data_IF_436587323969
#
_entry.id   IF_436587323969
#
_cell.length_a   1.000
_cell.length_b   1.000
_cell.length_c   1.000
_cell.angle_alpha   90.00
_cell.angle_beta   90.00
_cell.angle_gamma   90.00
#
_symmetry.space_group_name_H-M   'P 1'
#
loop_
_entity.id
_entity.type
_entity.pdbx_description
1 polymer ?
#
# COMPACT_ATOMS: atom_id res chain seq x y z
N UNK A 1 20.01 -12.31 -1.88
CA UNK A 1 19.22 -13.12 -2.39
C UNK A 1 18.08 -13.73 -1.10
N UNK A 2 17.09 -13.27 -0.96
CA UNK A 2 16.53 -13.31 0.25
C UNK A 2 16.09 -14.62 0.87
N UNK A 3 16.02 -14.48 2.23
CA UNK A 3 15.39 -16.25 2.67
C UNK A 3 14.42 -16.52 2.97
N UNK A 4 13.39 -15.60 1.88
CA UNK A 4 12.64 -16.06 1.47
C UNK A 4 12.02 -17.01 0.57
N UNK A 5 12.94 -17.23 -0.21
CA UNK A 5 12.91 -18.68 -1.34
C UNK A 5 12.80 -20.06 -0.36
N UNK A 6 13.54 -19.87 0.64
CA UNK A 6 13.82 -21.06 1.45
C UNK A 6 12.94 -21.90 1.95
N UNK A 7 11.77 -21.24 2.20
CA UNK A 7 10.34 -21.75 2.93
C UNK A 7 9.52 -22.49 1.86
N UNK A 8 9.60 -22.69 0.58
CA UNK A 8 8.90 -22.76 -0.76
C UNK A 8 8.77 -24.25 -0.84
N UNK A 9 8.17 -24.68 0.24
CA UNK A 9 7.95 -26.43 0.05
C UNK A 9 6.92 -27.37 0.91
N UNK A 10 6.10 -26.70 1.27
CA UNK A 10 5.20 -26.85 2.34
C UNK A 10 3.55 -27.23 2.12
N UNK A 11 3.86 -26.30 1.15
CA UNK A 11 2.10 -25.53 0.93
C UNK A 11 1.29 -25.96 -0.34
N UNK A 12 -0.05 -26.39 -0.38
CA UNK A 12 -0.62 -26.79 -1.10
C UNK A 12 -1.08 -25.76 -2.06
N UNK A 13 -0.56 -24.56 -1.99
CA UNK A 13 -1.26 -23.26 -2.46
C UNK A 13 -0.33 -22.63 -3.48
N UNK A 14 -0.63 -21.73 -4.61
CA UNK A 14 0.01 -20.36 -4.84
C UNK A 14 1.45 -19.54 -4.35
N UNK A 15 2.67 -19.49 -4.39
CA UNK A 15 3.43 -18.66 -3.70
C UNK A 15 3.14 -17.17 -3.41
N UNK A 16 2.82 -17.04 -4.45
CA UNK A 16 2.28 -15.31 -4.62
C UNK A 16 1.50 -14.91 -3.46
N UNK A 17 0.07 -15.86 -2.78
CA UNK A 17 -0.47 -15.97 -1.85
C UNK A 17 0.45 -15.57 -0.51
N UNK A 18 1.33 -16.20 -0.37
CA UNK A 18 2.51 -15.80 0.55
C UNK A 18 3.34 -14.13 0.63
N UNK A 19 2.33 -13.46 -0.23
CA UNK A 19 3.00 -12.14 -0.72
C UNK A 19 1.91 -11.18 0.19
N UNK A 20 0.77 -11.97 0.66
CA UNK A 20 -0.36 -10.95 1.42
C UNK A 20 -0.28 -11.29 2.77
N UNK A 21 0.12 -10.35 3.61
CA UNK A 21 1.01 -9.89 4.84
C UNK A 21 -0.31 -10.15 5.98
N UNK A 22 -1.60 -10.21 5.36
CA UNK A 22 -3.02 -10.28 6.63
C UNK A 22 -3.21 -11.77 6.59
N UNK A 23 -3.36 -12.60 7.24
CA UNK A 23 -3.27 -13.84 7.51
C UNK A 23 -4.83 -14.12 7.38
N UNK A 24 -5.95 -13.35 7.49
CA UNK A 24 -7.65 -13.81 6.92
C UNK A 24 -7.61 -13.41 6.25
N UNK A 25 -6.96 -12.67 5.26
CA UNK A 25 -6.76 -12.79 3.53
C UNK A 25 -6.38 -13.76 3.06
N UNK A 26 -5.17 -13.94 3.48
CA UNK A 26 -4.79 -14.72 3.31
C UNK A 26 -4.92 -16.81 2.90
N UNK A 27 -6.01 -16.68 3.78
CA UNK A 27 -6.84 -17.51 4.65
C UNK A 27 -7.94 -18.01 3.63
N UNK A 28 -8.42 -16.52 3.44
CA UNK A 28 -9.96 -17.05 2.19
C UNK A 28 -9.31 -17.13 1.31
N UNK A 29 -8.17 -16.39 0.60
CA UNK A 29 -7.01 -16.54 -0.68
C UNK A 29 -6.44 -18.42 -1.10
N UNK A 30 -6.75 -18.90 0.14
CA UNK A 30 -5.87 -19.94 0.03
C UNK A 30 -7.54 -20.86 -0.46
N UNK A 31 -8.72 -20.72 0.75
CA UNK A 31 -9.61 -21.03 0.55
C UNK A 31 -10.87 -21.26 -0.82
N UNK A 32 -10.65 -19.76 -1.19
CA UNK A 32 -11.32 -19.75 -2.63
C UNK A 32 -10.78 -19.69 -3.74
N UNK A 33 -9.36 -19.39 -3.77
CA UNK A 33 -8.23 -18.77 -4.84
C UNK A 33 -7.30 -19.72 -5.33
N UNK A 34 -7.26 -20.80 -4.73
CA UNK A 34 -5.72 -22.00 -4.14
C UNK A 34 -5.58 -22.33 -5.68
N UNK A 35 -6.49 -23.07 -6.80
CA UNK A 35 -6.73 -23.66 -7.31
C UNK A 35 -7.14 -22.29 -8.67
N UNK A 36 -6.69 -21.11 -8.56
CA UNK A 36 -7.73 -19.71 -9.47
C UNK A 36 -5.94 -19.76 -10.12
N UNK A 37 -6.40 -19.60 -11.72
CA UNK A 37 -5.32 -19.33 -12.82
C UNK A 37 -5.40 -17.98 -13.24
N UNK A 38 -5.93 -17.10 -12.75
CA UNK A 38 -5.89 -15.57 -12.15
C UNK A 38 -5.14 -14.95 -10.63
N UNK A 39 -4.76 -15.98 -9.63
CA UNK A 39 -4.50 -15.42 -8.25
C UNK A 39 -3.43 -14.24 -8.41
N UNK A 40 -2.85 -14.19 -9.53
CA UNK A 40 -1.52 -12.53 -9.17
C UNK A 40 -2.73 -11.51 -9.70
N UNK A 41 -3.67 -11.31 -10.07
CA UNK A 41 -4.40 -10.09 -10.32
C UNK A 41 -4.83 -10.33 -9.16
N UNK A 42 -5.38 -10.84 -8.04
CA UNK A 42 -6.37 -10.78 -6.91
C UNK A 42 -5.70 -10.27 -6.14
N UNK A 43 -4.36 -11.09 -5.89
CA UNK A 43 -3.31 -10.17 -4.81
C UNK A 43 -2.58 -8.89 -5.23
N UNK A 44 -2.69 -8.78 -6.51
CA UNK A 44 -2.38 -7.39 -7.46
C UNK A 44 -3.20 -6.64 -6.60
N UNK A 45 -4.66 -6.91 -6.59
CA UNK A 45 -6.08 -6.26 -6.13
C UNK A 45 -5.91 -5.74 -4.29
N UNK A 46 -5.65 -6.61 -3.98
CA UNK A 46 -5.45 -6.61 -2.17
C UNK A 46 -4.25 -5.87 -2.26
N UNK A 47 -2.85 -5.92 -3.11
CA UNK A 47 -1.96 -5.18 -2.74
C UNK A 47 -1.60 -3.75 -2.75
N UNK A 48 -2.35 -3.41 -3.65
CA UNK A 48 -2.92 -2.19 -4.54
C UNK A 48 -3.64 -1.26 -3.77
N UNK A 49 -4.18 -1.83 -2.97
CA UNK A 49 -5.60 -1.07 -1.72
C UNK A 49 -4.83 -1.06 -0.28
N UNK A 50 -3.34 -1.44 0.03
CA UNK A 50 -3.29 -0.80 1.09
C UNK A 50 -3.40 0.56 1.50
N UNK A 51 -4.04 1.15 2.63
CA UNK A 51 -4.11 2.15 3.19
C UNK A 51 -4.28 2.57 4.64
N UNK A 52 -3.57 3.64 4.76
CA UNK A 52 -3.12 4.10 5.98
C UNK A 52 -3.91 5.18 6.24
N UNK A 53 -4.67 5.03 7.92
CA UNK A 53 -5.69 5.88 8.50
C UNK A 53 -5.00 7.12 9.43
N UNK A 54 -5.58 7.99 9.22
CA UNK A 54 -5.17 9.40 10.07
C UNK A 54 -6.48 10.40 10.73
N UNK A 55 -5.87 11.65 10.54
CA UNK A 55 -6.97 12.32 10.43
C UNK A 55 -6.65 14.17 9.33
N UNK A 56 -7.44 14.50 8.98
CA UNK A 56 -6.91 15.60 8.32
C UNK A 56 -6.42 16.36 8.98
N UNK A 57 -6.99 16.74 9.82
CA UNK A 57 -5.82 18.12 10.50
C UNK A 57 -4.67 18.06 10.97
N UNK A 58 -4.12 16.43 10.82
CA UNK A 58 -2.74 16.05 10.85
C UNK A 58 -2.18 16.17 9.65
N UNK A 59 -2.48 16.30 8.54
CA UNK A 59 -1.93 16.54 7.27
C UNK A 59 -2.61 18.02 6.59
N UNK A 60 -3.30 18.68 6.85
CA UNK A 60 -3.59 19.71 6.29
C UNK A 60 -4.17 20.84 7.39
N UNK A 61 -3.69 22.27 7.24
CA UNK A 61 -3.81 23.41 8.46
C UNK A 61 -5.36 23.39 7.80
N UNK A 62 -5.69 24.45 9.13
CA UNK A 62 -6.83 24.58 9.34
C UNK A 62 -8.53 23.61 8.85
N UNK A 63 -7.61 22.39 8.91
CA UNK A 63 -8.69 21.23 8.55
C UNK A 63 -9.44 20.85 9.99
N UNK A 64 -10.83 20.27 9.46
CA UNK A 64 -11.51 19.24 10.72
C UNK A 64 -10.58 18.11 11.53
N UNK A 65 -11.03 17.56 12.11
CA UNK A 65 -10.08 16.50 12.92
C UNK A 65 -11.27 15.03 12.14
N UNK A 66 -11.14 15.13 10.40
CA UNK A 66 -11.83 14.23 10.02
C UNK A 66 -11.13 13.08 10.07
N UNK A 67 -11.55 11.80 9.86
CA UNK A 67 -11.07 10.43 9.76
C UNK A 67 -11.07 10.02 8.00
N UNK A 68 -9.62 10.14 7.45
CA UNK A 68 -9.24 9.61 6.26
C UNK A 68 -8.12 8.58 6.05
N UNK A 69 -8.20 8.12 5.12
CA UNK A 69 -7.23 7.61 4.27
C UNK A 69 -6.44 7.56 3.46
N UNK A 70 -5.03 7.02 3.35
CA UNK A 70 -4.58 7.08 1.91
C UNK A 70 -3.76 6.35 1.88
N UNK A 71 -4.01 5.76 0.00
CA UNK A 71 -3.11 4.64 0.15
C UNK A 71 -1.44 4.80 -0.51
N UNK A 72 -1.11 3.66 0.00
CA UNK A 72 0.20 3.51 0.27
C UNK A 72 0.99 3.89 -1.29
N UNK A 73 0.59 3.50 -2.03
CA UNK A 73 0.99 3.28 -3.48
C UNK A 73 0.70 4.62 -4.33
N UNK A 74 -0.25 5.23 -3.58
CA UNK A 74 0.18 7.06 -4.04
C UNK A 74 0.96 7.99 -3.60
N UNK A 75 1.04 7.66 -2.47
CA UNK A 75 2.31 8.18 -1.60
C UNK A 75 3.45 7.65 -2.28
N UNK A 76 3.92 6.54 -2.19
CA UNK A 76 4.77 5.72 -3.10
C UNK A 76 5.34 6.62 -4.52
N UNK A 77 4.27 6.36 -5.06
CA UNK A 77 4.40 6.99 -6.27
C UNK A 77 4.59 8.57 -6.88
N UNK A 78 4.04 9.32 -5.70
CA UNK A 78 4.27 10.95 -5.51
C UNK A 78 5.68 11.02 -4.97
N UNK A 79 6.44 10.31 -4.03
CA UNK A 79 7.72 10.30 -3.92
C UNK A 79 8.63 9.44 -4.40
N UNK A 80 8.14 9.12 -5.78
CA UNK A 80 9.36 8.14 -6.79
C UNK A 80 9.57 9.02 -7.78
N UNK A 81 8.92 10.80 -7.32
CA UNK A 81 9.37 11.93 -8.55
C UNK A 81 10.19 12.88 -7.95
N UNK A 82 10.56 12.59 -6.32
CA UNK A 82 11.61 13.19 -6.05
C UNK A 82 13.34 12.45 -7.02
N UNK A 83 13.47 13.85 -7.88
CA UNK A 83 15.03 14.00 -8.10
C UNK A 83 15.81 13.50 -6.60
N UNK A 84 16.81 12.40 -6.02
CA UNK A 84 17.80 12.41 -4.93
C UNK A 84 18.55 13.47 -4.72
N UNK A 85 17.86 14.86 -4.33
CA UNK A 85 18.65 16.04 -3.88
C UNK A 85 19.22 15.82 -2.25
N UNK A 86 20.29 15.20 -1.89
CA UNK A 86 20.35 14.73 -0.25
C UNK A 86 20.07 16.07 0.34
N UNK A 87 20.34 17.18 -0.04
CA UNK A 87 19.95 18.28 0.93
C UNK A 87 18.29 19.09 1.09
N UNK A 88 17.62 18.51 0.34
CA UNK A 88 16.40 18.48 0.65
C UNK A 88 15.11 18.43 2.19
N UNK A 89 15.51 20.01 2.97
CA UNK A 89 14.73 19.18 3.88
C UNK A 89 13.51 19.05 3.99
N UNK A 90 12.90 17.99 5.00
CA UNK A 90 11.30 17.04 4.63
C UNK A 90 10.93 18.32 4.54
N UNK A 91 9.30 18.45 4.09
CA UNK A 91 8.60 19.26 3.86
C UNK A 91 7.78 19.73 5.58
N UNK A 92 7.57 20.51 6.02
CA UNK A 92 7.02 20.51 7.11
C UNK A 92 5.27 20.36 7.08
N UNK A 93 4.69 19.19 7.69
CA UNK A 93 3.33 19.39 8.16
C UNK A 93 3.02 19.95 9.56
N UNK A 94 1.43 20.68 9.49
CA UNK A 94 0.66 19.96 8.19
C UNK A 94 0.62 21.38 6.99
N UNK A 95 -0.01 20.59 5.88
CA UNK A 95 0.18 21.44 4.66
C UNK A 95 -0.57 22.16 4.92
N UNK A 96 -0.64 23.78 3.41
CA UNK A 96 -1.89 24.04 3.18
C UNK A 96 -2.93 23.89 2.41
N UNK A 97 -2.51 22.51 1.16
CA UNK A 97 -3.22 22.22 0.14
C UNK A 97 -3.03 20.89 0.23
N UNK A 98 -3.90 19.98 0.19
CA UNK A 98 -4.18 18.28 0.33
C UNK A 98 -3.41 18.05 -1.47
N UNK A 99 -4.15 18.46 -2.52
CA UNK A 99 -2.82 18.48 -3.92
C UNK A 99 -1.60 18.19 -3.29
N UNK A 100 -0.81 18.95 -2.70
CA UNK A 100 0.78 18.81 -2.10
C UNK A 100 1.11 17.53 -2.02
N UNK A 101 0.33 16.55 -1.25
CA UNK A 101 0.76 15.47 -0.94
C UNK A 101 0.79 14.42 -2.07
N UNK A 102 0.18 14.84 -3.09
CA UNK A 102 0.45 13.86 -4.21
C UNK A 102 1.15 14.62 -5.50
N UNK A 103 1.55 15.72 -5.33
CA UNK A 103 2.13 16.50 -6.31
C UNK A 103 3.69 17.06 -6.19
N UNK A 104 4.35 17.13 -4.68
CA UNK A 104 5.48 17.77 -4.36
C UNK A 104 6.01 16.53 -3.52
N UNK A 105 7.05 15.58 -4.52
CA UNK A 105 8.15 14.95 -3.17
C UNK A 105 8.39 14.80 -1.64
N UNK A 106 8.71 15.55 -1.97
CA UNK A 106 9.05 16.50 -0.50
C UNK A 106 7.87 16.33 0.83
N UNK A 107 6.76 16.69 0.11
CA UNK A 107 5.48 16.49 1.17
C UNK A 107 5.15 15.43 0.98
N UNK A 108 4.62 14.75 -0.07
CA UNK A 108 4.61 13.08 0.27
C UNK A 108 5.60 12.34 0.93
N UNK A 109 7.10 12.78 1.41
CA UNK A 109 7.90 12.06 1.84
C UNK A 109 7.50 12.29 3.95
N UNK A 110 7.19 13.45 4.03
CA UNK A 110 6.56 14.13 5.08
C UNK A 110 5.94 13.16 5.65
N UNK A 111 4.73 12.79 4.69
CA UNK A 111 3.66 12.14 4.73
C UNK A 111 3.78 10.93 5.11
N UNK A 112 4.40 10.66 4.56
CA UNK A 112 4.68 9.39 4.27
C UNK A 112 5.61 8.93 6.04
N UNK A 113 6.28 9.47 6.08
CA UNK A 113 7.44 9.76 7.25
C UNK A 113 6.06 9.40 9.05
N UNK A 114 5.32 10.81 8.22
CA UNK A 114 4.00 10.86 9.68
C UNK A 114 3.65 10.11 9.80
N UNK A 115 3.09 9.05 8.96
CA UNK A 115 1.75 8.26 8.76
C UNK A 115 2.60 6.48 9.27
N UNK A 116 3.86 6.49 9.68
CA UNK A 116 4.92 5.60 9.79
C UNK A 116 5.17 4.41 8.78
N UNK A 117 4.62 4.36 7.51
CA UNK A 117 4.61 3.88 6.40
C UNK A 117 5.92 3.15 6.21
N UNK A 118 6.64 2.82 7.04
CA UNK A 118 7.87 2.26 6.82
C UNK A 118 7.87 1.50 8.34
N UNK A 119 7.46 1.57 9.35
CA UNK A 119 6.79 0.44 10.32
C UNK A 119 5.68 0.00 10.10
N UNK A 120 5.47 -0.81 9.00
CA UNK A 120 4.83 -2.07 8.71
C UNK A 120 3.30 -2.22 8.55
N UNK A 121 3.08 -3.39 9.13
CA UNK A 121 1.56 -3.86 8.71
C UNK A 121 0.86 -3.84 9.86
N UNK A 122 0.76 -3.53 10.77
CA UNK A 122 -0.06 -2.66 12.12
C UNK A 122 -0.64 -1.57 11.77
N UNK A 123 -0.25 -0.74 10.70
CA UNK A 123 -1.15 0.40 10.64
C UNK A 123 -1.64 0.05 9.09
N UNK A 124 -1.49 -1.01 8.31
CA UNK A 124 -1.97 -1.13 6.95
C UNK A 124 -3.62 -1.98 7.47
N UNK A 125 -4.33 -0.98 6.41
CA UNK A 125 -5.69 -1.19 6.13
C UNK A 125 -6.06 -1.79 4.57
N UNK A 126 -6.86 -1.74 4.51
CA UNK A 126 -7.46 -2.45 3.11
C UNK A 126 -8.82 -1.21 2.79
N UNK A 127 -8.78 -0.49 1.75
CA UNK A 127 -9.49 0.27 0.84
C UNK A 127 -10.86 -0.59 0.53
N UNK A 128 -11.85 0.14 1.54
CA UNK A 128 -13.39 -0.26 1.36
C UNK A 128 -14.09 -1.13 -0.15
N UNK A 129 -13.25 -0.54 -1.38
CA UNK A 129 -13.46 -0.56 -2.53
C UNK A 129 -13.15 -2.50 -2.82
N UNK A 130 -11.84 -2.66 -2.10
CA UNK A 130 -11.55 -4.33 -2.06
C UNK A 130 -12.89 -5.32 -1.91
N UNK A 131 -13.51 -4.99 -0.88
CA UNK A 131 -14.59 -5.69 -0.59
C UNK A 131 -15.50 -5.41 -1.70
N UNK A 132 -16.01 -4.48 -2.29
CA UNK A 132 -17.03 -4.14 -3.35
C UNK A 132 -16.56 -5.20 -4.41
N UNK A 133 -15.08 -5.38 -4.99
CA UNK A 133 -14.54 -5.69 -6.07
C UNK A 133 -14.57 -7.92 -5.87
N UNK A 134 -14.28 -7.76 -4.66
CA UNK A 134 -14.00 -9.03 -3.86
C UNK A 134 -14.82 -9.64 -2.68
N UNK A 135 -16.10 -9.89 -2.82
CA UNK A 135 -16.84 -10.07 -2.04
C UNK A 135 -16.77 -11.50 -0.56
N UNK A 136 -16.00 -12.25 -1.06
CA UNK A 136 -15.38 -13.04 -0.37
C UNK A 136 -14.23 -12.45 0.51
N UNK A 137 -13.79 -11.31 0.73
CA UNK A 137 -13.29 -11.38 1.63
C UNK A 137 -13.53 -10.35 2.42
N UNK A 138 -15.32 -10.36 2.63
CA UNK A 138 -15.90 -9.53 3.70
C UNK A 138 -16.17 -10.23 5.30
N UNK A 139 -16.15 -11.31 5.43
CA UNK A 139 -15.53 -12.25 6.45
C UNK A 139 -14.18 -11.86 6.88
N UNK A 140 -13.73 -11.51 6.23
CA UNK A 140 -12.03 -10.94 6.48
C UNK A 140 -11.64 -9.19 6.85
N UNK A 141 -13.16 -8.48 6.56
CA UNK A 141 -12.80 -7.00 6.42
C UNK A 141 -13.04 -6.67 8.38
N UNK A 142 -13.35 -7.28 8.77
CA UNK A 142 -13.10 -7.08 10.39
C UNK A 142 -12.48 -5.25 10.70
N UNK A 143 -11.53 -5.75 10.97
CA UNK A 143 -10.86 -4.57 11.89
C UNK A 143 -9.38 -4.01 10.30
N UNK A 144 -9.52 -4.69 9.32
CA UNK A 144 -8.74 -4.68 7.92
C UNK A 144 -9.33 -3.64 7.11
N UNK A 145 -10.73 -3.52 7.67
CA UNK A 145 -11.09 -2.31 6.19
C UNK A 145 -11.19 -0.97 6.67
N UNK A 146 -10.71 -0.09 5.88
CA UNK A 146 -10.44 1.18 6.32
C UNK A 146 -11.86 2.29 6.32
N UNK A 147 -11.36 3.41 7.51
CA UNK A 147 -12.78 4.10 7.71
C UNK A 147 -12.34 5.10 7.54
N UNK A 148 -13.36 6.24 7.23
CA UNK A 148 -13.42 7.57 6.93
C UNK A 148 -12.86 7.97 5.52
N UNK A 149 -12.82 9.38 4.80
CA UNK A 149 -13.12 9.09 3.53
C UNK A 149 -11.56 9.21 2.86
N UNK A 150 -11.72 9.00 1.62
CA UNK A 150 -10.34 8.49 0.66
C UNK A 150 -9.59 9.64 0.64
N UNK A 151 -8.45 9.67 0.40
CA UNK A 151 -7.40 10.95 -0.05
C UNK A 151 -6.83 10.13 -0.93
N UNK A 152 -7.32 11.18 -2.35
CA UNK A 152 -6.81 10.25 -3.89
C UNK A 152 -6.28 11.64 -4.61
N UNK A 153 -4.94 11.10 -5.43
CA UNK A 153 -4.46 12.32 -6.23
C UNK A 153 -5.37 12.22 -7.32
N UNK A 154 -5.76 13.65 -8.61
CA UNK A 154 -6.48 13.59 -9.48
C UNK A 154 -6.57 12.39 -10.09
N UNK A 155 -5.32 12.62 -10.59
CA UNK A 155 -5.16 10.87 -11.58
C UNK A 155 -4.62 9.58 -10.40
N UNK A 156 -5.64 8.94 -10.83
CA UNK A 156 -5.44 7.80 -9.96
C UNK A 156 -4.70 6.69 -10.76
N UNK A 157 -3.65 5.86 -10.19
CA UNK A 157 -2.65 4.93 -10.72
C UNK A 157 -2.92 3.68 -10.44
N UNK A 158 -4.04 2.93 -11.24
CA UNK A 158 -4.22 1.58 -10.73
C UNK A 158 -2.69 0.81 -10.99
N UNK A 159 -2.44 0.05 -9.97
CA UNK A 159 -2.12 -1.05 -9.76
C UNK A 159 -2.21 -2.28 -10.80
N UNK A 160 -2.68 -2.07 -11.49
CA UNK A 160 -3.08 -3.28 -12.73
C UNK A 160 -1.77 -4.04 -12.65
N UNK A 161 -1.91 -5.40 -13.06
CA UNK A 161 -0.43 -6.38 -13.83
C UNK A 161 -1.08 -6.27 -14.93
N UNK A 162 -0.02 -5.66 -15.27
CA UNK A 162 0.27 -5.75 -17.04
C UNK A 162 -0.07 -7.13 -18.13
N UNK A 163 -0.91 -7.36 -18.64
CA UNK A 163 -1.11 -8.27 -19.55
C UNK A 163 0.03 -8.53 -20.54
N UNK A 164 0.90 -7.29 -21.09
CA UNK A 164 2.71 -6.81 -21.33
C UNK A 164 3.07 -5.85 -20.32
N UNK A 165 4.14 -6.31 -19.54
CA UNK A 165 4.96 -5.30 -18.61
C UNK A 165 5.23 -3.88 -19.38
N UNK A 166 4.75 -2.75 -18.92
CA UNK A 166 4.72 -1.16 -19.02
C UNK A 166 5.60 -0.76 -18.02
N UNK A 167 6.84 -0.50 -18.38
CA UNK A 167 7.89 0.51 -17.50
C UNK A 167 7.30 0.96 -16.12
N UNK A 168 6.21 1.86 -16.45
CA UNK A 168 5.78 2.25 -15.69
C UNK A 168 5.34 1.22 -14.43
N UNK A 169 4.39 0.14 -14.30
CA UNK A 169 4.15 -0.48 -13.71
C UNK A 169 5.34 -1.18 -13.14
N UNK A 170 6.35 -2.04 -14.04
CA UNK A 170 7.42 -2.72 -13.39
C UNK A 170 8.41 -1.50 -13.07
N UNK A 171 8.72 -0.51 -12.66
CA UNK A 171 8.50 0.46 -11.80
C UNK A 171 8.01 0.63 -10.51
N UNK A 172 6.78 0.74 -10.35
CA UNK A 172 5.94 0.83 -9.71
C UNK A 172 6.09 -0.36 -8.94
N UNK A 173 5.90 -1.43 -9.58
CA UNK A 173 6.49 -3.04 -8.64
C UNK A 173 7.86 -2.73 -7.78
N UNK A 174 9.12 -2.75 -8.86
CA UNK A 174 10.23 -2.44 -8.06
C UNK A 174 10.41 -1.43 -6.77
N UNK A 175 9.74 -0.67 -7.26
CA UNK A 175 9.94 0.74 -5.83
C UNK A 175 8.31 0.19 -4.91
N UNK A 176 7.24 -0.56 -4.96
CA UNK A 176 7.11 -1.11 -3.75
C UNK A 176 7.39 -2.07 -3.25
N UNK A 177 7.93 -3.17 -4.00
CA UNK A 177 8.97 -4.11 -3.36
C UNK A 177 10.32 -3.84 -3.03
N UNK A 178 11.17 -2.79 -3.39
CA UNK A 178 12.08 -2.54 -2.70
C UNK A 178 11.72 -1.79 -1.36
N UNK A 179 10.83 -1.14 -1.56
CA UNK A 179 9.68 -0.92 -0.01
C UNK A 179 10.13 -1.50 1.10
N UNK A 180 8.92 -2.30 1.05
CA UNK A 180 8.52 -3.66 1.60
C UNK A 180 9.51 -4.40 1.81
N UNK A 181 10.45 -4.66 1.25
CA UNK A 181 11.23 -5.77 1.46
C UNK A 181 12.35 -4.76 2.86
N UNK A 182 12.82 -4.11 2.28
CA UNK A 182 13.88 -3.24 3.12
C UNK A 182 13.54 -3.29 4.44
N UNK A 183 12.38 -2.65 4.06
CA UNK A 183 11.07 -2.52 5.64
C UNK A 183 10.77 -3.65 6.95
N UNK A 184 10.65 -4.64 5.98
CA UNK A 184 10.46 -6.08 6.83
C UNK A 184 11.72 -6.59 7.95
N UNK A 185 12.85 -6.21 7.02
CA UNK A 185 14.21 -6.33 7.78
C UNK A 185 14.64 -5.76 8.57
N UNK A 186 14.29 -4.62 8.66
CA UNK A 186 14.48 -3.61 9.93
C UNK A 186 13.70 -3.98 11.02
N UNK A 187 12.46 -4.48 11.10
CA UNK A 187 11.49 -4.97 12.21
C UNK A 187 11.62 -6.19 12.97
N UNK A 188 12.93 -6.80 12.62
CA UNK A 188 13.31 -7.78 13.35
C UNK A 188 14.46 -7.93 13.78
N UNK A 189 14.63 -6.86 14.49
CA UNK A 189 15.65 -6.65 15.32
C UNK A 189 15.60 -5.80 16.67
#
# INVERSE_FOLDING_TARGET
>A
MCAFLNRMDDGCHAAVIDCVPFLSIRDTLIRYHAANPFIDQVVSDIVGVYVVETLLSELVADSPPLQVYVKVVDLVQAMAGADEDPGQEPASLPVSQISDIFTSPSVALAVARHLQIEYGLSRYKQDPGLFTKHPEFYESAGLLMAQGAPLKPDSTSLLSFPGSLDKNTASLYRNFVAFTCSNMYESSL
#
